data_IF_619508495292
#
_entry.id   IF_619508495292
#
_cell.length_a   1.000
_cell.length_b   1.000
_cell.length_c   1.000
_cell.angle_alpha   90.00
_cell.angle_beta   90.00
_cell.angle_gamma   90.00
#
_symmetry.space_group_name_H-M   'P 1'
#
loop_
_entity.id
_entity.type
_entity.pdbx_description
1 polymer ?
#
# COMPACT_ATOMS: atom_id res chain seq x y z
N UNK A 1 -14.87 -72.25 -1.86
CA UNK A 1 -13.64 -71.61 -1.72
C UNK A 1 -13.54 -70.42 -0.69
N UNK A 2 -13.35 -70.40 0.40
CA UNK A 2 -13.09 -69.47 1.53
C UNK A 2 -11.76 -68.83 1.38
N UNK A 3 -11.73 -67.84 0.17
CA UNK A 3 -10.91 -66.71 0.36
C UNK A 3 -10.32 -66.37 1.72
N UNK A 4 -9.53 -66.49 2.53
CA UNK A 4 -9.84 -65.71 4.12
C UNK A 4 -8.71 -64.23 3.52
N UNK A 5 -10.26 -63.34 4.06
CA UNK A 5 -9.84 -61.74 3.93
C UNK A 5 -8.66 -61.12 4.63
N UNK A 6 -8.11 -62.62 5.31
CA UNK A 6 -6.41 -61.90 6.42
C UNK A 6 -5.09 -61.99 6.22
N UNK A 7 -5.05 -62.26 4.72
CA UNK A 7 -3.59 -62.17 4.04
C UNK A 7 -3.68 -60.89 3.28
N UNK A 8 -3.70 -59.63 3.60
CA UNK A 8 -3.64 -58.58 2.53
C UNK A 8 -2.35 -58.50 3.52
N UNK A 9 -1.19 -57.66 2.81
CA UNK A 9 0.12 -57.44 3.41
C UNK A 9 0.00 -56.28 4.10
N UNK A 10 0.26 -55.92 5.26
CA UNK A 10 0.75 -54.89 5.97
C UNK A 10 1.08 -53.61 4.81
N UNK A 11 2.17 -53.80 4.42
CA UNK A 11 2.52 -53.15 3.70
C UNK A 11 1.59 -52.41 2.39
N UNK A 12 0.25 -53.56 1.51
CA UNK A 12 -0.63 -53.32 0.70
C UNK A 12 -1.79 -51.91 1.77
N UNK A 13 -2.28 -52.45 2.97
CA UNK A 13 -3.12 -51.40 3.56
C UNK A 13 -2.18 -49.85 3.98
N UNK A 14 -0.74 -50.04 4.24
CA UNK A 14 -0.58 -48.89 4.59
C UNK A 14 0.16 -48.05 3.48
N UNK A 15 0.25 -48.90 2.19
CA UNK A 15 -0.19 -47.90 0.62
C UNK A 15 -1.09 -47.21 0.54
N UNK A 16 -2.37 -47.66 0.71
CA UNK A 16 -3.70 -47.42 0.01
C UNK A 16 -4.00 -46.43 1.63
N UNK A 17 -3.80 -46.23 2.41
CA UNK A 17 -3.58 -45.47 3.48
C UNK A 17 -3.23 -43.94 2.93
N UNK A 18 -1.94 -43.81 3.06
CA UNK A 18 -1.70 -42.35 1.97
C UNK A 18 -2.03 -42.23 1.46
N UNK A 19 -2.65 -43.14 0.33
CA UNK A 19 -3.24 -42.13 -1.02
C UNK A 19 -4.76 -41.59 -0.37
N UNK A 20 -5.34 -42.46 0.07
CA UNK A 20 -6.53 -41.61 0.96
C UNK A 20 -6.69 -40.43 1.92
N UNK A 21 -5.35 -40.49 2.19
CA UNK A 21 -5.07 -38.99 3.28
C UNK A 21 -4.65 -37.93 2.07
N UNK A 22 -3.63 -38.46 1.02
CA UNK A 22 -2.98 -37.55 0.10
C UNK A 22 -4.52 -36.96 -0.89
N UNK A 23 -5.76 -38.32 -1.04
CA UNK A 23 -6.69 -37.19 -1.88
C UNK A 23 -7.58 -36.40 -0.98
N UNK A 24 -7.87 -36.93 0.12
CA UNK A 24 -8.01 -35.95 1.38
C UNK A 24 -7.72 -34.48 1.49
N UNK A 25 -6.64 -34.63 1.39
CA UNK A 25 -5.89 -33.13 1.51
C UNK A 25 -6.31 -32.31 0.04
N UNK A 26 -6.04 -33.10 -0.98
CA UNK A 26 -6.26 -32.41 -2.27
C UNK A 26 -7.97 -32.00 -2.34
N UNK A 27 -8.97 -32.43 -2.08
CA UNK A 27 -10.50 -32.08 -2.57
C UNK A 27 -10.80 -32.24 -1.13
N UNK A 28 -10.79 -31.30 -0.18
CA UNK A 28 -11.78 -30.99 1.55
C UNK A 28 -12.74 -31.35 0.84
N UNK A 29 -13.51 -32.10 2.02
CA UNK A 29 -14.97 -32.17 1.67
C UNK A 29 -15.30 -32.73 0.30
N UNK A 30 -14.90 -33.79 -0.68
CA UNK A 30 -15.20 -34.31 -1.56
C UNK A 30 -15.08 -35.80 -1.27
N UNK A 31 -15.93 -37.14 -1.74
CA UNK A 31 -15.29 -38.59 -1.82
C UNK A 31 -14.14 -38.53 -2.04
N UNK A 32 -12.99 -39.13 -1.73
CA UNK A 32 -11.91 -39.51 -2.08
C UNK A 32 -12.27 -40.21 -3.27
N UNK A 33 -11.39 -39.75 -4.53
CA UNK A 33 -10.56 -40.77 -5.56
C UNK A 33 -9.75 -42.23 -5.12
N UNK A 34 -10.53 -42.82 -6.09
CA UNK A 34 -9.68 -44.13 -5.53
C UNK A 34 -8.36 -44.67 -6.75
N UNK A 35 -8.37 -43.69 -7.43
CA UNK A 35 -7.52 -43.92 -8.94
C UNK A 35 -5.95 -43.30 -8.43
N UNK A 36 -4.96 -44.02 -8.13
CA UNK A 36 -3.97 -43.85 -7.18
C UNK A 36 -3.14 -42.49 -8.75
N UNK A 37 -3.40 -42.78 -10.14
CA UNK A 37 -2.83 -42.13 -10.38
C UNK A 37 -3.28 -40.48 -11.08
N UNK A 38 -4.94 -40.72 -10.88
CA UNK A 38 -5.48 -39.28 -10.83
C UNK A 38 -4.77 -38.56 -9.70
N UNK A 39 -5.23 -39.26 -8.49
CA UNK A 39 -4.34 -38.27 -6.97
C UNK A 39 -2.99 -38.39 -7.02
N UNK A 40 -2.10 -39.21 -8.29
CA UNK A 40 -1.11 -38.20 -7.80
C UNK A 40 -0.30 -36.92 -9.22
N UNK A 41 -1.42 -37.31 -10.37
CA UNK A 41 -1.96 -35.91 -10.91
C UNK A 41 -2.39 -35.14 -10.18
N UNK A 42 -2.96 -34.49 -9.82
CA UNK A 42 -4.03 -33.60 -8.33
C UNK A 42 -2.56 -33.21 -7.74
N UNK A 43 -2.04 -34.04 -6.98
CA UNK A 43 -1.27 -33.43 -6.45
C UNK A 43 0.04 -32.52 -6.98
N UNK A 44 0.13 -33.35 -7.94
CA UNK A 44 1.32 -32.65 -8.94
C UNK A 44 0.99 -31.44 -9.41
N UNK A 45 0.52 -31.05 -10.18
CA UNK A 45 -0.56 -29.69 -10.45
C UNK A 45 -0.97 -28.68 -9.33
N UNK A 46 -1.48 -29.28 -8.41
CA UNK A 46 -1.86 -28.44 -6.89
C UNK A 46 -0.16 -28.16 -6.83
N UNK A 47 0.78 -28.78 -6.38
CA UNK A 47 2.21 -27.95 -6.05
C UNK A 47 3.10 -27.64 -6.91
N UNK A 48 2.73 -27.50 -8.36
CA UNK A 48 2.99 -26.82 -9.22
C UNK A 48 2.40 -24.98 -8.91
N UNK A 49 0.80 -25.38 -8.97
CA UNK A 49 0.01 -23.49 -8.73
C UNK A 49 0.84 -23.21 -7.57
N UNK A 50 0.71 -24.23 -6.51
CA UNK A 50 1.09 -23.82 -4.81
C UNK A 50 2.45 -22.73 -5.08
N UNK A 51 3.29 -23.50 -5.84
CA UNK A 51 4.67 -22.54 -5.75
C UNK A 51 4.54 -21.55 -6.37
N UNK A 52 4.07 -21.08 -7.52
CA UNK A 52 3.60 -20.17 -8.78
C UNK A 52 2.32 -19.33 -7.87
N UNK A 53 1.84 -19.53 -6.98
CA UNK A 53 0.68 -18.35 -6.13
C UNK A 53 2.31 -18.04 -4.95
N UNK A 54 3.14 -18.98 -4.41
CA UNK A 54 3.71 -18.53 -3.06
C UNK A 54 5.24 -17.46 -3.95
N UNK A 55 5.32 -17.85 -5.06
CA UNK A 55 6.44 -17.06 -5.78
C UNK A 55 5.82 -15.65 -6.21
N UNK A 56 4.50 -15.49 -6.63
CA UNK A 56 3.59 -14.30 -6.84
C UNK A 56 3.57 -13.34 -5.77
N UNK A 57 2.83 -14.49 -4.31
CA UNK A 57 2.76 -13.61 -2.95
C UNK A 57 4.35 -12.82 -2.94
N UNK A 58 5.43 -13.66 -3.23
CA UNK A 58 6.75 -13.34 -2.24
C UNK A 58 7.31 -11.86 -3.31
N UNK A 59 6.60 -12.08 -4.48
CA UNK A 59 7.05 -10.48 -5.37
C UNK A 59 6.52 -9.51 -5.32
N UNK A 60 4.90 -9.25 -4.94
CA UNK A 60 3.93 -8.86 -4.83
C UNK A 60 4.15 -7.94 -3.22
N UNK A 61 4.27 -8.71 -1.81
CA UNK A 61 5.01 -8.25 -0.41
C UNK A 61 6.40 -7.61 -0.83
N UNK A 62 7.32 -7.89 -1.83
CA UNK A 62 8.45 -7.29 -1.71
C UNK A 62 8.37 -6.21 -2.38
N UNK A 63 7.40 -6.29 -3.17
CA UNK A 63 7.13 -4.51 -4.45
C UNK A 63 6.28 -3.42 -3.24
N UNK A 64 5.31 -4.38 -2.14
CA UNK A 64 4.64 -3.75 -1.23
C UNK A 64 5.55 -2.99 -0.39
N UNK A 65 6.53 -3.54 -0.07
CA UNK A 65 7.34 -3.37 1.25
C UNK A 65 8.33 -1.84 0.53
N UNK A 66 8.51 -2.11 -0.76
CA UNK A 66 9.33 -0.63 -1.29
C UNK A 66 8.25 -0.01 -1.38
N UNK A 67 7.11 0.09 -2.16
CA UNK A 67 6.03 1.52 -1.60
C UNK A 67 5.88 1.80 -0.62
N UNK A 68 6.02 1.30 0.46
CA UNK A 68 5.16 1.64 2.30
C UNK A 68 7.07 2.49 2.26
N UNK A 69 8.08 2.37 1.91
CA UNK A 69 9.53 2.70 2.31
C UNK A 69 9.39 4.36 1.38
N UNK A 70 9.21 4.08 0.05
CA UNK A 70 8.96 5.53 -0.86
C UNK A 70 7.85 6.31 -0.16
N UNK A 71 6.49 5.66 -0.18
CA UNK A 71 5.66 6.72 0.82
C UNK A 71 5.91 7.47 2.18
N UNK A 72 6.72 6.50 2.57
CA UNK A 72 7.01 7.19 4.08
C UNK A 72 8.17 8.63 3.62
N UNK A 73 9.25 8.40 3.00
CA UNK A 73 10.25 9.21 2.27
C UNK A 73 9.55 10.21 2.12
N UNK A 74 8.55 10.43 1.02
CA UNK A 74 7.82 11.13 0.43
C UNK A 74 6.92 12.19 1.84
N UNK A 75 6.13 11.28 2.30
CA UNK A 75 5.51 12.13 3.43
C UNK A 75 6.34 12.78 4.39
N UNK A 76 7.39 12.45 4.60
CA UNK A 76 8.53 13.01 5.45
C UNK A 76 8.95 14.60 4.31
N UNK A 77 9.23 14.00 3.93
CA UNK A 77 9.35 15.76 2.60
C UNK A 77 8.30 16.16 2.11
N UNK A 78 7.18 16.04 2.35
CA UNK A 78 6.24 16.93 2.41
C UNK A 78 5.57 17.41 3.56
N UNK A 79 6.43 16.61 4.60
CA UNK A 79 6.39 17.86 6.03
C UNK A 79 7.11 19.00 6.18
N UNK A 80 8.59 18.53 6.03
CA UNK A 80 9.72 19.09 5.43
C UNK A 80 9.31 20.09 4.94
N UNK A 81 9.00 20.23 3.67
CA UNK A 81 8.48 21.36 2.53
C UNK A 81 7.23 21.89 3.11
N UNK A 82 6.31 21.40 3.71
CA UNK A 82 5.08 22.29 4.34
C UNK A 82 5.61 22.95 5.63
N UNK A 83 6.62 23.02 6.46
CA UNK A 83 7.02 23.41 7.64
C UNK A 83 7.86 24.86 7.00
N UNK A 84 8.74 24.58 5.97
CA UNK A 84 9.19 25.78 5.33
C UNK A 84 8.21 26.85 4.70
N UNK A 85 7.87 26.28 3.86
CA UNK A 85 6.16 27.26 3.95
C UNK A 85 5.41 27.86 4.56
N UNK A 86 5.43 27.61 5.82
CA UNK A 86 4.47 28.32 7.00
C UNK A 86 5.55 29.11 6.99
N UNK A 87 6.75 28.77 7.51
CA UNK A 87 7.51 29.80 8.09
C UNK A 87 8.41 31.09 6.92
N UNK A 88 8.15 30.59 5.61
CA UNK A 88 8.31 31.78 4.59
C UNK A 88 6.71 33.32 4.59
N UNK A 89 5.73 32.28 4.12
CA UNK A 89 4.20 32.78 5.00
C UNK A 89 4.30 33.29 6.08
N UNK A 90 4.56 32.97 7.52
CA UNK A 90 5.00 33.95 8.67
C UNK A 90 5.27 35.14 8.48
N UNK A 91 6.90 34.90 7.76
CA UNK A 91 7.87 35.95 7.04
C UNK A 91 6.96 36.97 6.40
N UNK A 92 6.71 36.74 5.14
CA UNK A 92 6.10 37.39 4.38
C UNK A 92 4.48 38.37 4.85
N UNK A 93 3.45 37.53 5.58
CA UNK A 93 2.53 37.98 6.43
C UNK A 93 2.94 39.30 7.21
N UNK A 94 4.89 39.12 8.01
CA UNK A 94 5.14 40.16 8.77
C UNK A 94 5.61 41.43 8.37
N UNK A 95 6.00 41.03 6.90
CA UNK A 95 6.86 42.46 5.86
C UNK A 95 5.52 43.39 5.35
N UNK A 96 4.14 42.34 4.74
CA UNK A 96 2.72 43.18 4.48
C UNK A 96 2.31 43.59 5.60
N UNK A 97 2.61 43.57 7.19
CA UNK A 97 1.86 43.99 7.99
C UNK A 97 2.98 45.42 8.68
N UNK A 98 4.39 45.01 8.35
CA UNK A 98 4.59 46.37 8.11
C UNK A 98 4.84 47.63 7.28
N UNK A 99 5.02 46.75 5.86
CA UNK A 99 4.33 48.02 4.16
C UNK A 99 2.90 48.74 4.97
N UNK A 100 1.91 47.89 5.52
CA UNK A 100 0.67 48.16 5.42
C UNK A 100 0.34 49.39 6.80
N UNK A 101 1.41 49.30 7.46
CA UNK A 101 0.95 49.90 9.26
C UNK A 101 1.80 51.06 8.71
N UNK A 102 2.82 51.73 8.07
CA UNK A 102 3.60 52.79 7.72
C UNK A 102 1.43 53.70 7.57
N UNK A 103 1.81 54.93 8.12
CA UNK A 103 0.73 55.75 7.85
C UNK A 103 1.28 56.55 6.75
N UNK A 104 0.61 56.39 5.19
CA UNK A 104 0.42 57.67 4.58
C UNK A 104 0.02 58.55 4.95
N UNK A 105 0.73 59.49 5.82
CA UNK A 105 0.27 60.85 5.95
C UNK A 105 0.94 62.03 4.65
N UNK A 106 0.29 61.49 3.80
CA UNK A 106 1.09 62.66 2.40
C UNK A 106 0.13 63.98 3.17
N UNK A 107 1.36 65.02 3.84
CA UNK A 107 0.64 65.99 4.32
C UNK A 107 -0.21 66.75 2.88
N UNK A 108 -1.62 66.50 2.98
CA UNK A 108 -2.09 67.23 1.80
C UNK A 108 -1.98 69.22 1.45
N UNK A 109 -1.37 69.25 0.35
CA UNK A 109 -0.76 70.32 0.20
C UNK A 109 -1.97 71.54 0.61
N UNK A 110 -1.68 72.17 1.44
CA UNK A 110 -2.43 73.56 2.12
C UNK A 110 -2.50 73.93 0.27
N UNK A 111 -3.51 74.50 -0.18
CA UNK A 111 -3.58 75.58 -1.04
C UNK A 111 -4.05 76.79 -0.17
N UNK A 112 -2.75 77.15 -0.28
CA UNK A 112 -2.39 78.79 0.48
C UNK A 112 -3.61 79.98 -0.70
N UNK A 113 -4.71 80.09 0.05
CA UNK A 113 -5.80 81.21 -1.26
C UNK A 113 -4.53 82.54 -0.95
N UNK A 114 -3.99 82.80 -2.20
CA UNK A 114 -3.50 83.94 -2.37
C UNK A 114 -4.70 85.05 -2.22
N UNK A 115 -5.16 85.63 -1.42
CA UNK A 115 -5.58 87.05 -1.48
C UNK A 115 -4.90 88.05 -2.22
N UNK A 116 -4.44 88.22 -3.34
CA UNK A 116 -4.28 89.86 -4.08
C UNK A 116 -4.91 90.41 -4.15
N UNK A 117 -5.17 91.48 -3.07
CA UNK A 117 -5.42 92.55 -3.73
C UNK A 117 -4.82 93.68 -4.60
N UNK A 118 -5.84 94.36 -5.50
CA UNK A 118 -5.16 95.80 -6.35
C UNK A 118 -5.73 95.53 -7.61
N UNK A 119 -7.09 95.97 -8.18
CA UNK A 119 -6.99 97.66 -8.34
C UNK A 119 -6.09 97.66 -9.65
N UNK A 120 -6.60 98.73 -10.70
CA UNK A 120 -7.49 100.04 -9.88
C UNK A 120 -9.21 99.86 -10.74
#
# INVERSE_FOLDING_TARGET
MNCHVTDIPFHFLLTVSRFLELGSTLEPGKPVKADKVAILSDATLMVIQLRSEAQQLKETNGSLEENIKELKAEKDELRDEKQKLKLENESLEHQMKLMTSTPTYMPHPTLMRCLSLRHP
#
